data_IF_766280725618
#
_entry.id   IF_766280725618
#
_cell.length_a   1.000
_cell.length_b   1.000
_cell.length_c   1.000
_cell.angle_alpha   90.00
_cell.angle_beta   90.00
_cell.angle_gamma   90.00
#
_symmetry.space_group_name_H-M   'P 1'
#
loop_
_entity.id
_entity.type
_entity.pdbx_description
1 polymer ?
#
# COMPACT_ATOMS: atom_id res chain seq x y z
N UNK A 1 38.86 26.69 18.69
CA UNK A 1 39.50 28.06 18.82
C UNK A 1 39.24 29.17 19.36
N UNK A 2 40.37 29.33 20.48
CA UNK A 2 39.83 30.83 21.38
C UNK A 2 38.67 31.25 22.10
N UNK A 3 38.44 30.74 23.47
CA UNK A 3 39.58 31.49 24.64
C UNK A 3 38.50 32.39 25.26
N UNK A 4 38.09 32.41 26.71
CA UNK A 4 38.36 33.14 27.89
C UNK A 4 36.84 34.53 28.16
N UNK A 5 36.29 34.90 29.08
CA UNK A 5 36.84 34.94 30.48
C UNK A 5 35.60 34.94 31.18
N UNK A 6 35.39 34.36 32.50
CA UNK A 6 34.82 34.96 33.42
C UNK A 6 35.53 36.00 34.21
N UNK A 7 35.04 37.00 34.84
CA UNK A 7 35.37 37.41 36.42
C UNK A 7 34.45 38.01 36.80
N UNK A 8 33.17 37.43 37.85
CA UNK A 8 33.41 38.20 39.17
C UNK A 8 33.18 37.02 40.78
N UNK A 9 33.39 36.13 40.83
CA UNK A 9 33.58 36.07 42.05
C UNK A 9 33.53 36.80 43.66
N UNK A 10 32.65 37.42 43.89
CA UNK A 10 32.80 38.08 45.13
C UNK A 10 32.94 37.59 46.04
N UNK A 11 33.60 37.37 46.48
CA UNK A 11 34.10 36.61 48.36
C UNK A 11 33.40 37.25 49.17
N UNK A 12 32.52 35.72 49.82
CA UNK A 12 31.36 35.77 50.47
C UNK A 12 31.86 35.52 52.10
N UNK A 13 33.01 35.95 52.19
CA UNK A 13 33.69 35.73 53.94
C UNK A 13 33.42 36.59 54.52
N UNK A 14 33.04 38.17 54.58
CA UNK A 14 32.59 38.30 56.06
C UNK A 14 31.78 38.98 56.23
N UNK A 15 30.38 37.94 56.01
CA UNK A 15 29.06 37.64 56.21
C UNK A 15 28.57 36.40 57.61
N UNK A 16 29.41 35.93 57.71
CA UNK A 16 29.43 34.67 59.08
C UNK A 16 29.25 35.75 60.48
N UNK A 17 29.60 36.49 60.74
CA UNK A 17 29.63 37.10 62.21
C UNK A 17 28.67 38.08 62.22
N UNK A 18 27.32 37.35 62.72
CA UNK A 18 26.02 38.19 63.95
C UNK A 18 24.88 38.05 63.39
N UNK A 19 25.18 36.36 63.35
CA UNK A 19 23.37 36.21 63.95
C UNK A 19 22.93 36.14 65.31
N UNK A 20 22.52 36.66 66.04
CA UNK A 20 21.94 35.95 66.89
C UNK A 20 21.56 37.70 68.17
N UNK A 21 20.10 38.04 68.02
CA UNK A 21 19.05 38.01 68.74
C UNK A 21 17.75 38.41 68.46
N UNK A 22 17.13 36.80 69.04
CA UNK A 22 15.80 36.48 68.74
C UNK A 22 14.50 37.61 68.93
N UNK A 23 13.63 37.60 68.48
CA UNK A 23 11.76 37.58 69.11
C UNK A 23 11.26 38.86 69.32
N UNK A 24 10.30 38.73 68.38
CA UNK A 24 8.72 39.27 68.60
C UNK A 24 8.34 40.06 67.70
N UNK A 25 7.23 39.46 67.40
CA UNK A 25 5.63 40.19 66.96
C UNK A 25 5.35 41.82 66.87
N UNK A 26 4.97 42.32 66.08
CA UNK A 26 3.53 42.44 65.68
C UNK A 26 3.21 43.19 64.60
N UNK A 27 1.83 42.31 64.09
CA UNK A 27 0.96 42.97 62.87
C UNK A 27 0.10 43.75 63.70
N UNK A 28 0.36 45.30 62.18
CA UNK A 28 -0.63 46.20 62.42
C UNK A 28 -0.94 46.73 60.78
N UNK A 29 -1.95 46.33 60.02
CA UNK A 29 -2.31 46.96 58.97
C UNK A 29 -2.66 48.54 59.37
N UNK A 30 -2.19 48.92 57.98
CA UNK A 30 -3.09 50.44 58.08
C UNK A 30 -3.75 51.03 56.87
N UNK A 31 -5.14 50.92 56.76
CA UNK A 31 -5.95 51.25 55.86
C UNK A 31 -5.96 52.84 55.60
N UNK A 32 -6.52 52.93 54.36
CA UNK A 32 -7.11 54.16 54.01
C UNK A 32 -7.71 55.07 54.49
N UNK A 33 -7.37 56.47 54.74
CA UNK A 33 -8.44 57.30 54.00
C UNK A 33 -7.77 58.57 53.62
N UNK A 34 -8.46 59.50 52.70
CA UNK A 34 -8.20 60.82 52.26
C UNK A 34 -8.77 61.82 53.10
N UNK A 35 -8.40 63.04 53.31
CA UNK A 35 -9.18 64.01 53.71
C UNK A 35 -8.68 65.49 52.82
N UNK A 36 -9.96 65.70 52.49
CA UNK A 36 -10.02 67.64 51.51
C UNK A 36 -10.03 68.10 53.10
N UNK A 37 -9.79 69.79 52.71
CA UNK A 37 -10.39 70.43 52.94
C UNK A 37 -9.75 71.84 53.10
N UNK A 38 -9.93 72.79 52.15
CA UNK A 38 -9.94 73.91 52.11
C UNK A 38 -10.07 74.52 53.49
N UNK A 39 -9.30 76.44 53.60
CA UNK A 39 -9.96 77.37 54.25
C UNK A 39 -8.92 78.50 54.37
N UNK A 40 -9.90 79.77 53.57
CA UNK A 40 -9.49 81.25 53.62
C UNK A 40 -8.23 81.67 54.48
N UNK A 41 -7.76 82.09 54.46
CA UNK A 41 -6.91 83.68 54.84
C UNK A 41 -7.44 83.89 56.26
N UNK A 42 -6.35 84.74 57.09
CA UNK A 42 -5.97 86.02 57.79
C UNK A 42 -4.46 85.81 58.37
N UNK A 43 -4.13 87.19 57.94
CA UNK A 43 -2.88 87.62 58.32
C UNK A 43 -2.51 87.82 59.96
N UNK A 44 -0.87 86.86 59.97
CA UNK A 44 -0.13 88.47 61.05
C UNK A 44 1.15 87.19 61.09
N UNK A 45 2.14 88.23 61.11
CA UNK A 45 3.22 88.45 61.83
C UNK A 45 4.40 87.14 61.72
N UNK A 46 5.63 87.78 60.75
CA UNK A 46 6.68 86.75 60.52
C UNK A 46 7.94 86.54 62.11
N UNK A 47 7.84 85.43 62.14
CA UNK A 47 8.84 85.63 63.55
C UNK A 47 9.66 84.17 62.90
N UNK A 48 11.22 84.17 62.75
CA UNK A 48 12.30 82.97 62.39
C UNK A 48 12.74 82.62 63.72
N UNK A 49 12.44 81.28 63.41
CA UNK A 49 13.74 80.36 63.81
C UNK A 49 14.36 79.88 63.63
N UNK A 50 16.01 79.75 64.14
CA UNK A 50 16.79 78.84 63.64
C UNK A 50 16.89 77.47 64.19
N UNK A 51 17.30 76.52 62.93
CA UNK A 51 17.04 74.96 63.75
C UNK A 51 18.34 74.65 64.28
N UNK A 52 18.38 73.98 65.32
CA UNK A 52 20.26 73.50 66.06
C UNK A 52 20.29 72.14 65.54
N UNK A 53 21.94 71.82 65.46
CA UNK A 53 22.21 70.56 65.01
C UNK A 53 22.47 69.90 66.39
N UNK A 54 22.21 68.32 65.92
CA UNK A 54 21.87 67.41 67.51
C UNK A 54 23.72 67.25 68.36
N UNK A 55 24.12 66.76 68.61
CA UNK A 55 25.16 66.99 69.79
C UNK A 55 26.15 65.06 69.49
N UNK A 56 27.61 65.30 69.87
CA UNK A 56 28.25 64.09 69.38
C UNK A 56 27.84 62.88 69.78
N UNK A 57 27.06 62.73 71.43
CA UNK A 57 26.50 61.52 72.13
C UNK A 57 25.39 60.85 71.04
N UNK A 58 24.83 62.22 71.26
CA UNK A 58 22.93 61.54 69.83
C UNK A 58 23.36 61.48 68.50
N UNK A 59 24.52 61.85 68.15
CA UNK A 59 25.15 60.97 66.91
C UNK A 59 25.53 59.33 66.88
N UNK A 60 25.71 59.07 68.02
CA UNK A 60 26.56 57.76 68.14
C UNK A 60 25.60 56.73 68.64
N UNK A 61 25.09 57.42 69.19
CA UNK A 61 24.21 56.23 70.03
C UNK A 61 22.76 55.52 69.20
N UNK A 62 22.49 57.08 68.16
CA UNK A 62 20.94 56.85 67.87
C UNK A 62 20.91 56.65 66.25
N UNK A 63 22.04 57.82 66.15
CA UNK A 63 21.82 58.27 64.17
C UNK A 63 22.86 57.02 63.61
N UNK A 64 23.73 56.85 64.27
CA UNK A 64 25.13 55.86 63.75
C UNK A 64 24.72 54.61 63.47
N UNK A 65 23.76 53.68 64.25
CA UNK A 65 23.30 52.36 63.98
C UNK A 65 22.23 52.31 62.96
N UNK A 66 21.37 53.74 62.79
CA UNK A 66 19.88 53.52 61.80
C UNK A 66 20.60 54.10 60.12
N UNK A 67 21.67 54.70 60.36
CA UNK A 67 22.49 54.96 59.17
C UNK A 67 22.94 53.73 58.54
N UNK A 68 23.64 52.82 59.22
CA UNK A 68 24.20 51.25 59.28
C UNK A 68 23.14 50.65 58.68
N UNK A 69 22.26 50.36 58.95
CA UNK A 69 21.31 49.99 58.89
C UNK A 69 20.62 50.21 57.43
N UNK A 70 20.52 51.74 57.50
CA UNK A 70 20.11 51.99 56.46
C UNK A 70 20.62 51.43 55.00
N UNK A 71 22.11 51.66 55.12
CA UNK A 71 23.42 51.32 54.17
C UNK A 71 23.09 49.70 53.73
N UNK A 72 23.21 48.69 54.50
CA UNK A 72 22.57 47.60 54.58
C UNK A 72 21.27 47.02 53.62
N UNK A 73 20.51 47.38 54.22
CA UNK A 73 18.87 47.81 53.43
C UNK A 73 19.14 48.47 52.19
N UNK A 74 19.82 49.35 51.84
CA UNK A 74 19.83 49.82 50.79
C UNK A 74 20.75 48.84 49.53
N UNK A 75 21.82 48.31 50.38
CA UNK A 75 22.91 47.62 49.68
C UNK A 75 22.07 46.13 48.93
N UNK A 76 21.23 45.41 49.58
CA UNK A 76 20.39 45.11 49.70
C UNK A 76 19.35 44.95 48.60
N UNK A 77 18.43 46.15 48.61
CA UNK A 77 17.69 46.55 47.90
C UNK A 77 18.13 46.65 46.16
N UNK A 78 19.46 47.40 46.20
CA UNK A 78 20.15 47.20 44.90
C UNK A 78 20.70 45.99 44.26
N UNK A 79 20.83 45.26 45.05
CA UNK A 79 21.15 43.52 45.08
C UNK A 79 19.92 43.11 43.98
N UNK A 80 18.54 42.87 45.42
CA UNK A 80 17.39 42.66 44.71
C UNK A 80 17.50 43.01 42.82
N UNK A 81 17.31 44.44 43.35
CA UNK A 81 16.98 45.09 42.01
C UNK A 81 18.00 44.31 40.74
N UNK A 82 19.07 44.20 41.02
CA UNK A 82 20.19 44.30 39.85
C UNK A 82 20.04 42.65 39.51
N UNK A 83 19.35 41.70 40.63
CA UNK A 83 18.86 40.10 40.39
C UNK A 83 17.85 39.83 39.03
N UNK A 84 16.89 41.04 39.80
CA UNK A 84 15.48 41.03 39.23
C UNK A 84 15.68 41.31 37.80
N UNK A 85 16.15 42.54 37.22
CA UNK A 85 16.79 42.80 35.89
C UNK A 85 17.34 42.11 35.35
N UNK A 86 18.19 41.30 36.04
CA UNK A 86 19.06 40.43 35.54
C UNK A 86 18.39 39.32 34.72
N UNK A 87 17.34 38.37 35.68
CA UNK A 87 16.20 37.75 35.25
C UNK A 87 15.15 38.15 34.57
N UNK A 88 14.76 39.00 34.38
CA UNK A 88 13.80 39.42 33.25
C UNK A 88 14.31 39.54 32.25
N UNK A 89 15.50 39.99 31.76
CA UNK A 89 16.40 39.85 30.68
C UNK A 89 16.50 38.94 30.11
N UNK A 90 16.63 37.69 31.38
CA UNK A 90 16.59 35.98 30.66
C UNK A 90 15.10 35.77 29.95
N UNK A 91 14.24 35.84 31.01
CA UNK A 91 12.79 35.71 30.50
C UNK A 91 12.82 35.97 28.60
N UNK A 92 12.63 37.49 28.99
CA UNK A 92 12.45 38.09 27.74
C UNK A 92 13.87 37.69 26.60
N UNK A 93 14.62 36.63 26.74
CA UNK A 93 15.29 36.44 25.60
C UNK A 93 15.14 34.99 25.13
N UNK A 94 14.71 33.94 26.20
CA UNK A 94 13.91 32.62 26.50
C UNK A 94 12.70 32.75 25.59
N UNK A 95 11.77 34.21 25.79
CA UNK A 95 10.18 34.00 25.40
C UNK A 95 10.90 33.99 23.60
N UNK A 96 11.82 35.08 23.43
CA UNK A 96 12.43 35.37 22.09
C UNK A 96 12.83 34.18 21.78
N UNK A 97 12.98 33.63 21.76
CA UNK A 97 13.78 32.33 21.40
C UNK A 97 12.61 30.91 21.29
N UNK A 98 11.64 31.31 21.91
CA UNK A 98 10.33 30.50 22.09
C UNK A 98 9.66 31.05 20.70
N UNK A 99 9.29 32.15 20.60
CA UNK A 99 8.97 32.71 19.52
C UNK A 99 9.05 31.62 18.16
N UNK A 100 11.11 32.32 18.05
CA UNK A 100 11.45 31.50 17.04
C UNK A 100 11.30 30.43 16.32
N UNK A 101 11.22 29.43 17.60
CA UNK A 101 11.17 28.31 17.44
C UNK A 101 9.59 28.12 16.98
N UNK A 102 8.97 28.54 17.36
CA UNK A 102 7.26 28.64 16.99
C UNK A 102 6.71 28.67 15.36
N UNK A 103 7.86 29.44 14.96
CA UNK A 103 7.53 30.42 13.40
C UNK A 103 8.41 28.65 12.70
N UNK A 104 9.93 28.57 13.21
CA UNK A 104 10.45 27.37 12.69
C UNK A 104 9.34 26.02 12.54
N UNK A 105 9.12 26.00 13.80
CA UNK A 105 7.71 24.60 13.47
C UNK A 105 6.43 24.88 12.66
N UNK A 106 5.62 25.73 12.83
CA UNK A 106 4.72 26.25 11.49
C UNK A 106 5.47 26.22 10.06
N UNK A 107 6.24 26.66 9.85
CA UNK A 107 7.29 26.71 8.78
C UNK A 107 7.41 24.86 8.17
N UNK A 108 7.74 24.51 9.10
CA UNK A 108 8.35 22.73 8.79
C UNK A 108 7.17 22.57 8.65
N UNK A 109 5.73 22.77 9.75
CA UNK A 109 4.54 22.06 9.29
C UNK A 109 3.83 22.11 8.10
N UNK A 110 4.22 23.67 7.34
CA UNK A 110 3.50 23.75 6.18
C UNK A 110 3.97 22.91 5.04
N UNK A 111 5.77 22.95 5.47
CA UNK A 111 6.35 22.38 4.41
C UNK A 111 6.07 20.48 4.32
N UNK A 112 5.65 19.82 5.16
CA UNK A 112 5.14 18.57 5.71
C UNK A 112 3.94 18.69 4.72
N UNK A 113 3.07 19.62 5.11
CA UNK A 113 1.46 19.59 4.50
C UNK A 113 1.90 19.61 2.91
N UNK A 114 2.63 20.60 2.30
CA UNK A 114 3.06 20.41 0.98
C UNK A 114 3.23 19.63 0.00
N UNK A 115 4.35 18.94 1.41
CA UNK A 115 4.79 17.63 0.29
C UNK A 115 4.32 15.88 0.88
N UNK A 116 3.01 16.40 1.59
CA UNK A 116 2.34 15.46 1.64
C UNK A 116 1.20 15.65 0.95
N UNK A 117 0.71 16.51 0.39
CA UNK A 117 -0.27 17.26 -0.61
C UNK A 117 0.59 16.52 -2.05
N UNK A 118 1.51 17.02 -2.53
CA UNK A 118 2.20 16.44 -3.45
C UNK A 118 2.11 14.48 -3.93
N UNK A 119 2.66 13.99 -2.34
CA UNK A 119 2.72 12.58 -2.21
C UNK A 119 1.44 12.07 -2.57
N UNK A 120 0.51 12.62 -2.25
CA UNK A 120 -0.98 12.15 -2.15
C UNK A 120 -1.60 12.08 -3.59
N UNK A 121 -1.50 13.55 -4.44
CA UNK A 121 -1.66 13.85 -5.85
C UNK A 121 -0.57 12.40 -6.84
N UNK A 122 0.63 12.22 -6.26
CA UNK A 122 1.57 11.52 -7.52
C UNK A 122 0.69 9.85 -7.31
N UNK A 123 0.37 9.39 -5.67
CA UNK A 123 -0.22 8.18 -5.55
C UNK A 123 -2.07 8.23 -6.37
N UNK A 124 -2.35 9.06 -6.72
CA UNK A 124 -4.18 9.43 -7.06
C UNK A 124 -3.80 8.92 -8.62
N UNK A 125 -2.42 9.64 -9.31
CA UNK A 125 -2.50 9.63 -10.45
C UNK A 125 -1.68 8.41 -10.66
N UNK A 126 -0.95 7.69 -10.16
CA UNK A 126 -0.52 6.47 -10.01
C UNK A 126 -1.11 5.35 -9.94
N UNK A 127 -2.41 5.88 -9.46
CA UNK A 127 -3.31 4.54 -9.22
C UNK A 127 -4.23 4.97 -10.35
N UNK A 128 -4.52 5.96 -11.19
CA UNK A 128 -5.38 5.94 -12.24
C UNK A 128 -4.49 5.49 -13.36
N UNK A 129 -2.93 5.70 -13.73
CA UNK A 129 -2.45 5.03 -14.68
C UNK A 129 -1.87 3.67 -14.19
N UNK A 130 -2.71 2.77 -13.82
CA UNK A 130 -2.05 1.40 -14.25
C UNK A 130 -2.66 0.90 -15.82
N UNK A 131 -1.39 1.00 -16.26
CA UNK A 131 -1.24 0.76 -17.73
C UNK A 131 -2.05 -0.85 -17.98
N UNK A 132 -3.37 -0.97 -18.30
CA UNK A 132 -4.19 -2.04 -18.42
C UNK A 132 -3.27 -2.81 -18.96
N UNK A 133 -3.08 -4.30 -18.59
CA UNK A 133 -2.30 -5.71 -19.29
C UNK A 133 -3.06 -5.24 -21.28
N UNK A 134 -1.96 -5.87 -21.86
CA UNK A 134 -2.56 -5.82 -23.23
C UNK A 134 -3.70 -6.42 -23.43
N UNK A 135 -4.28 -5.66 -24.37
CA UNK A 135 -5.70 -6.20 -24.70
C UNK A 135 -4.98 -7.52 -25.88
N UNK A 136 -5.76 -8.85 -25.28
CA UNK A 136 -5.62 -10.38 -26.21
C UNK A 136 -6.96 -9.98 -27.08
N UNK A 137 -6.97 -10.69 -27.71
CA UNK A 137 -8.17 -10.89 -28.90
C UNK A 137 -9.50 -11.23 -28.28
N UNK A 138 -10.68 -11.00 -28.48
CA UNK A 138 -11.96 -11.32 -27.72
C UNK A 138 -12.21 -12.84 -28.16
N UNK A 139 -12.72 -13.40 -27.46
CA UNK A 139 -12.74 -15.08 -27.65
C UNK A 139 -13.76 -15.02 -28.63
N UNK A 140 -13.86 -15.81 -30.05
CA UNK A 140 -15.54 -15.76 -31.08
C UNK A 140 -16.83 -16.11 -29.95
N UNK A 141 -17.93 -15.27 -30.68
CA UNK A 141 -19.19 -15.64 -29.99
C UNK A 141 -19.44 -17.46 -29.92
N UNK A 142 -20.22 -17.77 -29.10
CA UNK A 142 -20.75 -18.91 -28.39
C UNK A 142 -22.03 -18.94 -29.76
N UNK A 143 -22.10 -19.70 -29.96
CA UNK A 143 -23.49 -19.47 -30.99
C UNK A 143 -23.72 -21.20 -30.92
N UNK A 144 -25.19 -21.74 -30.88
CA UNK A 144 -25.34 -22.66 -31.12
C UNK A 144 -25.60 -23.61 -32.87
N UNK A 145 -24.50 -24.80 -32.91
CA UNK A 145 -24.43 -25.19 -34.31
C UNK A 145 -23.15 -25.06 -35.05
N UNK A 146 -22.45 -23.85 -34.71
CA UNK A 146 -21.67 -23.28 -35.46
C UNK A 146 -19.96 -23.01 -34.64
N UNK A 147 -18.84 -23.37 -35.32
CA UNK A 147 -17.59 -22.90 -34.70
C UNK A 147 -17.28 -21.44 -33.80
N UNK A 148 -17.07 -21.78 -32.54
CA UNK A 148 -16.77 -22.88 -31.93
C UNK A 148 -17.24 -23.93 -31.14
N UNK A 149 -16.38 -24.85 -31.00
CA UNK A 149 -16.91 -25.81 -30.09
C UNK A 149 -16.99 -25.38 -28.71
N UNK A 150 -17.55 -26.26 -27.94
CA UNK A 150 -17.83 -25.09 -26.52
C UNK A 150 -16.40 -25.40 -25.80
N UNK A 151 -15.60 -26.65 -25.44
CA UNK A 151 -14.22 -26.74 -25.21
C UNK A 151 -13.86 -25.48 -25.32
N UNK A 152 -13.42 -25.37 -26.79
CA UNK A 152 -12.48 -23.91 -27.37
C UNK A 152 -12.80 -22.87 -26.92
N UNK A 153 -13.93 -22.34 -27.15
CA UNK A 153 -14.77 -21.52 -26.59
C UNK A 153 -14.62 -20.72 -24.88
N UNK A 154 -14.33 -21.97 -23.78
CA UNK A 154 -14.43 -22.56 -22.35
C UNK A 154 -13.29 -22.17 -22.03
N UNK A 155 -12.43 -22.66 -22.92
CA UNK A 155 -10.62 -22.56 -22.61
C UNK A 155 -10.32 -21.06 -23.13
N UNK A 156 -10.72 -20.17 -24.24
CA UNK A 156 -10.74 -19.38 -24.76
C UNK A 156 -11.07 -18.33 -23.76
N UNK A 157 -11.86 -17.89 -23.10
CA UNK A 157 -13.15 -17.36 -22.19
C UNK A 157 -12.07 -17.72 -20.72
N UNK A 158 -11.81 -18.77 -20.53
CA UNK A 158 -11.00 -18.64 -19.21
C UNK A 158 -9.83 -18.65 -18.96
N UNK A 159 -9.04 -18.42 -20.23
CA UNK A 159 -7.33 -17.76 -20.88
C UNK A 159 -7.76 -16.42 -20.77
N UNK A 160 -8.68 -15.42 -21.26
CA UNK A 160 -8.97 -13.75 -21.30
C UNK A 160 -9.54 -13.12 -20.26
N UNK A 161 -10.08 -14.03 -19.20
CA UNK A 161 -10.64 -13.28 -17.59
C UNK A 161 -9.23 -13.61 -16.65
N UNK A 162 -7.78 -14.94 -17.61
CA UNK A 162 -6.65 -14.84 -16.95
C UNK A 162 -5.83 -13.67 -17.08
N UNK A 163 -5.39 -13.72 -18.23
CA UNK A 163 -4.44 -12.58 -18.92
C UNK A 163 -5.12 -11.39 -18.79
N UNK A 164 -6.02 -11.01 -19.20
CA UNK A 164 -6.80 -9.42 -18.88
C UNK A 164 -7.42 -9.52 -17.18
N UNK A 165 -7.42 -10.11 -16.62
CA UNK A 165 -7.60 -9.55 -15.15
C UNK A 165 -8.16 -8.53 -14.37
N UNK A 166 -7.11 -7.45 -14.77
CA UNK A 166 -7.25 -6.41 -14.55
C UNK A 166 -8.44 -5.15 -14.89
N UNK A 167 -8.44 -6.18 -16.34
CA UNK A 167 -10.28 -5.69 -17.05
C UNK A 167 -11.59 -6.63 -16.71
N UNK A 168 -11.52 -7.09 -15.29
CA UNK A 168 -12.75 -7.60 -14.76
C UNK A 168 -12.48 -7.77 -13.73
N UNK A 169 -12.70 -6.66 -12.91
CA UNK A 169 -12.28 -6.25 -11.55
C UNK A 169 -13.32 -7.16 -10.41
N UNK A 170 -14.43 -7.31 -11.35
CA UNK A 170 -15.80 -8.03 -10.10
C UNK A 170 -16.36 -9.14 -11.12
N UNK A 171 -17.08 -10.06 -10.49
CA UNK A 171 -17.57 -11.43 -10.74
C UNK A 171 -18.33 -10.96 -12.27
N UNK A 172 -19.19 -9.56 -11.41
CA UNK A 172 -20.83 -8.93 -12.03
C UNK A 172 -19.93 -8.65 -13.71
N UNK A 173 -18.78 -7.82 -13.93
CA UNK A 173 -18.02 -7.91 -15.10
C UNK A 173 -17.76 -8.57 -15.89
N UNK A 174 -17.48 -10.34 -15.06
CA UNK A 174 -16.98 -11.53 -15.98
C UNK A 174 -18.62 -11.82 -16.76
N UNK A 175 -19.49 -12.12 -15.54
CA UNK A 175 -20.70 -12.34 -16.10
C UNK A 175 -21.57 -11.77 -17.24
N UNK A 176 -21.18 -10.48 -16.76
CA UNK A 176 -21.87 -9.38 -18.27
C UNK A 176 -21.01 -9.34 -19.52
N UNK A 177 -19.55 -9.78 -19.30
CA UNK A 177 -18.76 -10.30 -20.26
C UNK A 177 -18.77 -11.74 -21.27
N UNK A 178 -19.24 -12.89 -20.07
CA UNK A 178 -19.59 -13.89 -20.55
C UNK A 178 -20.78 -13.71 -21.51
N UNK A 179 -22.05 -13.21 -20.97
CA UNK A 179 -23.41 -13.03 -21.84
C UNK A 179 -23.03 -11.89 -23.32
N UNK A 180 -22.62 -10.94 -23.26
CA UNK A 180 -22.15 -10.59 -24.75
C UNK A 180 -20.74 -10.98 -25.55
N UNK A 181 -20.71 -12.59 -25.17
CA UNK A 181 -19.79 -13.25 -25.74
C UNK A 181 -20.44 -14.56 -25.67
N UNK A 182 -21.86 -14.56 -25.70
CA UNK A 182 -22.96 -16.02 -25.82
C UNK A 182 -23.82 -15.29 -27.18
N UNK A 183 -24.57 -15.72 -28.05
CA UNK A 183 -25.31 -15.65 -29.11
C UNK A 183 -26.27 -16.80 -29.78
N UNK A 184 -27.51 -17.01 -30.01
CA UNK A 184 -28.48 -17.37 -30.47
C UNK A 184 -28.92 -18.12 -29.57
N UNK A 185 -28.85 -19.55 -29.35
CA UNK A 185 -29.71 -20.33 -28.06
C UNK A 185 -28.79 -19.95 -27.06
N UNK A 186 -27.41 -19.95 -27.02
CA UNK A 186 -27.03 -19.59 -25.89
C UNK A 186 -27.49 -17.96 -24.80
N UNK A 187 -26.82 -17.62 -25.76
CA UNK A 187 -28.05 -15.86 -25.13
C UNK A 187 -28.92 -16.46 -24.39
N UNK A 188 -30.02 -16.99 -25.08
CA UNK A 188 -31.41 -17.22 -24.91
C UNK A 188 -31.36 -17.75 -23.46
N UNK A 189 -30.52 -18.85 -23.19
CA UNK A 189 -30.45 -19.80 -21.74
C UNK A 189 -29.79 -19.03 -21.13
N UNK A 190 -29.00 -17.97 -20.92
CA UNK A 190 -28.52 -17.13 -19.74
C UNK A 190 -29.67 -15.72 -19.40
N UNK A 191 -29.97 -15.29 -20.59
CA UNK A 191 -31.16 -14.23 -20.21
C UNK A 191 -32.07 -14.88 -19.05
N UNK A 192 -32.49 -15.72 -19.43
CA UNK A 192 -33.49 -16.25 -18.90
C UNK A 192 -33.17 -16.19 -16.63
N UNK A 193 -32.07 -16.47 -16.77
CA UNK A 193 -31.67 -16.57 -15.20
C UNK A 193 -30.39 -14.96 -14.98
N UNK A 194 -30.63 -14.45 -15.92
CA UNK A 194 -29.53 -12.47 -15.66
C UNK A 194 -30.54 -11.88 -15.56
N UNK A 195 -32.32 -12.42 -15.20
CA UNK A 195 -32.81 -11.24 -15.36
C UNK A 195 -33.12 -10.51 -13.98
N UNK A 196 -33.28 -9.12 -13.74
CA UNK A 196 -33.74 -8.77 -12.27
C UNK A 196 -34.51 -9.52 -11.69
N UNK A 197 -34.21 -9.74 -9.78
CA UNK A 197 -35.17 -10.45 -8.90
C UNK A 197 -35.09 -11.91 -9.46
N UNK A 198 -34.32 -12.93 -10.48
CA UNK A 198 -34.54 -14.23 -10.39
C UNK A 198 -33.70 -14.95 -8.89
N UNK A 199 -34.63 -15.74 -8.80
CA UNK A 199 -33.97 -16.42 -7.18
C UNK A 199 -32.49 -16.78 -7.70
N UNK A 200 -32.62 -17.46 -8.10
CA UNK A 200 -31.10 -18.16 -8.97
C UNK A 200 -30.31 -17.57 -9.63
N UNK A 201 -29.89 -16.21 -9.44
CA UNK A 201 -29.24 -15.46 -10.34
C UNK A 201 -27.82 -16.03 -10.15
N UNK A 202 -27.05 -15.71 -11.31
CA UNK A 202 -25.53 -16.24 -11.21
C UNK A 202 -24.83 -15.14 -10.37
N UNK A 203 -23.98 -15.64 -9.56
CA UNK A 203 -23.25 -14.95 -8.70
C UNK A 203 -21.73 -15.25 -9.01
N UNK A 204 -21.58 -15.93 -9.71
CA UNK A 204 -20.25 -16.10 -10.30
C UNK A 204 -19.75 -16.43 -11.81
N UNK A 205 -18.72 -16.20 -12.32
CA UNK A 205 -18.71 -16.67 -13.81
C UNK A 205 -18.46 -17.94 -13.48
N UNK A 206 -17.76 -18.50 -12.93
CA UNK A 206 -17.42 -20.60 -12.51
C UNK A 206 -19.24 -21.15 -12.61
N UNK A 207 -20.08 -20.09 -11.98
CA UNK A 207 -21.88 -20.94 -12.18
C UNK A 207 -22.01 -20.23 -13.68
N UNK A 208 -21.99 -19.56 -14.01
CA UNK A 208 -22.46 -19.27 -15.17
C UNK A 208 -21.51 -20.36 -16.54
N UNK A 209 -20.33 -20.98 -16.30
CA UNK A 209 -19.45 -21.49 -17.08
C UNK A 209 -20.10 -23.03 -16.97
N UNK A 210 -20.12 -23.60 -15.86
CA UNK A 210 -21.12 -24.65 -15.00
C UNK A 210 -22.58 -24.81 -15.97
N UNK A 211 -23.21 -23.75 -15.93
CA UNK A 211 -24.48 -23.93 -16.57
C UNK A 211 -24.44 -24.10 -18.21
N UNK A 212 -23.80 -23.64 -18.91
CA UNK A 212 -23.53 -23.75 -20.02
C UNK A 212 -22.86 -24.96 -20.28
N UNK A 213 -21.73 -25.64 -19.62
CA UNK A 213 -21.29 -27.14 -19.85
C UNK A 213 -22.01 -27.92 -19.52
N UNK A 214 -23.36 -27.97 -18.70
CA UNK A 214 -24.35 -28.65 -18.66
C UNK A 214 -25.07 -29.03 -20.02
N UNK A 215 -25.75 -27.69 -20.91
CA UNK A 215 -25.97 -27.76 -21.79
C UNK A 215 -25.34 -28.36 -22.84
N UNK A 216 -24.22 -27.89 -23.22
CA UNK A 216 -23.23 -27.84 -24.38
C UNK A 216 -22.01 -28.96 -24.29
N UNK A 217 -22.04 -29.33 -23.40
CA UNK A 217 -20.68 -30.69 -22.93
C UNK A 217 -21.69 -31.71 -23.58
N UNK A 218 -20.85 -32.63 -24.36
CA UNK A 218 -21.68 -33.65 -24.55
C UNK A 218 -21.15 -34.69 -23.19
N UNK A 219 -22.23 -35.38 -22.71
CA UNK A 219 -22.15 -36.08 -21.51
C UNK A 219 -21.52 -37.84 -21.34
N UNK A 220 -21.45 -38.00 -23.29
CA UNK A 220 -20.90 -39.40 -23.28
C UNK A 220 -19.95 -39.24 -23.77
N UNK A 221 -18.98 -37.83 -24.06
CA UNK A 221 -17.58 -37.36 -24.48
C UNK A 221 -16.70 -38.74 -24.27
N UNK A 222 -16.59 -38.70 -23.19
CA UNK A 222 -15.41 -39.73 -23.08
C UNK A 222 -15.19 -41.30 -23.60
N UNK A 223 -16.65 -41.36 -23.49
CA UNK A 223 -17.28 -42.77 -24.17
C UNK A 223 -17.38 -43.35 -25.62
N UNK A 224 -17.50 -41.86 -26.25
CA UNK A 224 -17.49 -41.27 -27.58
C UNK A 224 -15.81 -41.69 -27.85
N UNK A 225 -15.15 -40.40 -27.45
CA UNK A 225 -13.86 -40.83 -27.60
C UNK A 225 -13.06 -41.79 -27.49
N UNK A 226 -13.19 -43.14 -26.81
CA UNK A 226 -13.16 -44.54 -26.54
C UNK A 226 -13.90 -45.23 -27.57
N UNK A 227 -14.48 -45.17 -27.63
CA UNK A 227 -15.54 -45.88 -29.07
C UNK A 227 -14.73 -45.49 -30.45
N UNK A 228 -14.18 -43.79 -30.92
CA UNK A 228 -13.67 -43.75 -32.05
C UNK A 228 -11.96 -44.12 -31.91
N UNK A 229 -11.76 -43.90 -30.75
CA UNK A 229 -10.17 -44.53 -30.72
C UNK A 229 -10.30 -46.27 -30.89
N UNK A 230 -11.29 -47.11 -30.00
CA UNK A 230 -11.19 -47.96 -30.33
C UNK A 230 -11.36 -48.39 -32.16
N UNK A 231 -11.84 -47.96 -32.90
CA UNK A 231 -12.48 -47.91 -34.26
C UNK A 231 -11.33 -47.63 -34.73
N UNK A 232 -10.45 -46.56 -34.24
CA UNK A 232 -9.29 -46.21 -35.13
C UNK A 232 -8.67 -46.90 -35.77
N UNK A 233 -8.55 -47.44 -36.90
CA UNK A 233 -7.46 -48.01 -37.61
C UNK A 233 -7.19 -47.51 -38.70
N UNK A 234 -5.94 -47.26 -39.34
CA UNK A 234 -4.75 -46.96 -40.95
C UNK A 234 -5.48 -47.86 -42.00
N UNK A 235 -5.94 -46.96 -42.66
CA UNK A 235 -6.58 -47.71 -44.04
C UNK A 235 -5.53 -48.03 -44.99
N UNK A 236 -5.10 -48.69 -45.76
CA UNK A 236 -4.46 -48.74 -46.92
C UNK A 236 -4.44 -47.34 -47.49
N UNK A 237 -3.56 -46.41 -47.89
CA UNK A 237 -3.80 -45.22 -48.52
C UNK A 237 -4.06 -43.90 -47.54
N UNK A 238 -4.39 -44.38 -46.95
CA UNK A 238 -4.44 -42.78 -45.75
C UNK A 238 -2.85 -42.56 -45.53
N UNK A 239 -2.85 -41.23 -45.33
CA UNK A 239 -2.14 -40.36 -45.23
C UNK A 239 -1.11 -40.79 -43.31
N UNK A 240 0.14 -41.17 -43.63
CA UNK A 240 0.61 -41.71 -42.25
C UNK A 240 0.71 -40.40 -41.12
N UNK A 241 0.77 -38.68 -41.61
CA UNK A 241 0.89 -38.02 -40.25
C UNK A 241 -0.22 -37.80 -39.97
N UNK A 242 -1.30 -37.78 -40.90
CA UNK A 242 -2.62 -37.35 -40.84
C UNK A 242 -3.17 -38.49 -39.64
N UNK A 243 -2.94 -39.95 -39.76
CA UNK A 243 -3.44 -40.87 -39.05
C UNK A 243 -2.62 -40.58 -37.80
N UNK A 244 -1.35 -40.50 -37.53
CA UNK A 244 -0.89 -40.22 -36.37
C UNK A 244 -1.64 -39.21 -35.64
N UNK A 245 -1.66 -37.85 -36.11
CA UNK A 245 -2.42 -36.55 -35.66
C UNK A 245 -3.64 -37.45 -34.85
N UNK A 246 -4.49 -37.91 -35.87
CA UNK A 246 -5.66 -38.40 -35.45
C UNK A 246 -5.44 -39.68 -33.81
N UNK A 247 -4.77 -40.48 -34.07
CA UNK A 247 -4.15 -41.19 -33.03
C UNK A 247 -4.07 -40.62 -32.02
N UNK A 248 -2.87 -39.75 -31.77
CA UNK A 248 -2.49 -38.69 -30.78
C UNK A 248 -3.97 -38.36 -29.96
N UNK A 249 -4.41 -37.26 -30.88
CA UNK A 249 -5.69 -36.77 -30.56
C UNK A 249 -6.95 -37.53 -29.66
N UNK A 250 -7.31 -38.50 -30.33
CA UNK A 250 -8.04 -39.79 -29.65
C UNK A 250 -7.90 -40.34 -29.00
N UNK A 251 -6.31 -40.57 -28.70
CA UNK A 251 -5.86 -41.15 -27.44
C UNK A 251 -5.64 -40.31 -26.29
N UNK A 252 -5.88 -39.11 -26.45
CA UNK A 252 -5.43 -38.30 -25.45
C UNK A 252 -7.04 -37.91 -24.69
N UNK A 253 -8.08 -37.69 -25.70
CA UNK A 253 -9.51 -37.84 -25.44
C UNK A 253 -9.97 -39.10 -24.68
N UNK A 254 -9.86 -40.00 -25.25
CA UNK A 254 -9.75 -41.52 -24.52
C UNK A 254 -9.17 -41.71 -23.46
N UNK A 255 -8.39 -41.12 -22.91
CA UNK A 255 -7.41 -41.03 -21.83
C UNK A 255 -6.79 -42.15 -21.70
N UNK A 256 -5.98 -42.92 -23.27
CA UNK A 256 -5.26 -43.80 -23.26
C UNK A 256 -4.10 -43.90 -21.73
N UNK A 257 -3.52 -44.59 -21.32
CA UNK A 257 -2.19 -44.36 -20.60
C UNK A 257 -0.87 -44.61 -21.70
N UNK A 258 -0.15 -43.96 -21.37
CA UNK A 258 1.04 -43.34 -22.65
C UNK A 258 1.91 -45.08 -22.69
N UNK A 259 1.84 -45.90 -21.55
CA UNK A 259 2.47 -46.79 -21.68
C UNK A 259 1.71 -47.74 -22.93
N UNK A 260 0.62 -47.58 -23.12
CA UNK A 260 -0.22 -48.74 -23.72
C UNK A 260 -0.02 -48.27 -25.44
N UNK A 261 0.25 -46.76 -26.12
CA UNK A 261 0.19 -46.06 -26.90
C UNK A 261 1.41 -46.99 -27.91
N UNK A 262 2.76 -47.72 -27.74
CA UNK A 262 3.39 -48.63 -28.63
C UNK A 262 2.50 -49.50 -29.19
N UNK A 263 2.06 -50.41 -28.21
CA UNK A 263 0.99 -51.30 -28.62
C UNK A 263 0.14 -51.46 -29.19
N UNK A 264 -1.03 -50.32 -28.77
CA UNK A 264 -1.86 -49.78 -29.65
C UNK A 264 -1.80 -49.76 -31.51
N UNK A 265 -0.66 -48.30 -31.02
CA UNK A 265 -0.17 -48.40 -32.24
C UNK A 265 -0.16 -48.81 -33.31
N UNK A 266 0.78 -49.68 -33.10
CA UNK A 266 1.00 -50.96 -33.76
C UNK A 266 0.39 -51.57 -34.32
N UNK A 267 -0.97 -51.98 -33.99
CA UNK A 267 -2.17 -53.03 -34.04
C UNK A 267 -2.93 -52.20 -34.59
N UNK A 268 -2.67 -50.60 -34.78
CA UNK A 268 -4.01 -50.00 -35.76
C UNK A 268 -3.28 -49.20 -36.61
N UNK A 269 -1.84 -50.01 -37.08
CA UNK A 269 -1.42 -49.20 -38.45
C UNK A 269 -1.96 -50.05 -39.61
N UNK A 270 -1.64 -50.05 -40.70
CA UNK A 270 -2.25 -50.71 -41.85
C UNK A 270 -1.51 -51.71 -42.10
N UNK A 271 -1.93 -52.75 -42.62
CA UNK A 271 -1.55 -54.17 -42.83
C UNK A 271 0.16 -53.93 -43.18
N UNK A 272 -0.29 -53.33 -44.27
CA UNK A 272 1.27 -53.03 -45.02
C UNK A 272 1.97 -52.49 -44.60
N UNK A 273 1.97 -51.45 -43.38
CA UNK A 273 3.00 -50.89 -42.88
C UNK A 273 3.45 -51.45 -41.99
N UNK A 274 2.65 -52.03 -41.41
CA UNK A 274 3.20 -53.42 -40.26
C UNK A 274 4.35 -54.14 -40.50
N UNK A 275 3.66 -54.39 -41.89
CA UNK A 275 4.30 -56.18 -42.45
C UNK A 275 5.91 -54.99 -42.53
N UNK A 276 5.77 -53.84 -42.83
CA UNK A 276 7.14 -53.48 -43.39
C UNK A 276 7.98 -53.51 -42.13
N UNK A 277 7.50 -52.43 -41.13
CA UNK A 277 7.86 -51.89 -40.21
C UNK A 277 8.06 -52.95 -38.99
N UNK A 278 7.55 -54.33 -38.94
CA UNK A 278 7.63 -55.64 -38.05
C UNK A 278 8.79 -55.88 -37.80
N UNK A 279 9.85 -56.37 -38.56
CA UNK A 279 11.53 -56.21 -38.18
C UNK A 279 11.60 -55.37 -37.28
N UNK A 280 12.04 -54.19 -37.66
CA UNK A 280 12.77 -53.21 -37.23
C UNK A 280 11.68 -52.74 -35.87
N UNK A 281 10.72 -52.79 -35.64
CA UNK A 281 9.81 -52.34 -34.66
C UNK A 281 10.16 -53.30 -33.11
N UNK A 282 10.53 -54.98 -33.97
CA UNK A 282 10.72 -55.89 -32.52
C UNK A 282 11.59 -55.06 -31.40
N UNK A 283 12.72 -54.65 -31.47
CA UNK A 283 13.36 -54.03 -30.88
C UNK A 283 13.24 -52.68 -30.43
N UNK A 284 12.31 -52.16 -30.71
CA UNK A 284 11.56 -50.62 -29.84
C UNK A 284 11.13 -50.78 -28.68
N UNK A 285 11.84 -50.03 -27.40
CA UNK A 285 11.70 -49.90 -26.31
C UNK A 285 10.51 -48.61 -26.11
N UNK A 286 10.23 -47.72 -27.09
CA UNK A 286 9.78 -46.55 -26.99
C UNK A 286 8.51 -46.26 -27.97
N UNK A 287 7.50 -45.58 -27.54
CA UNK A 287 6.16 -45.27 -28.89
C UNK A 287 6.94 -44.51 -29.25
N UNK A 288 8.04 -43.25 -29.43
CA UNK A 288 8.82 -42.31 -30.07
C UNK A 288 9.44 -43.38 -31.32
N UNK A 289 10.41 -44.11 -30.88
CA UNK A 289 11.03 -44.97 -32.04
C UNK A 289 10.83 -45.51 -33.11
N UNK A 290 9.16 -46.22 -32.77
CA UNK A 290 8.12 -46.70 -33.59
C UNK A 290 7.23 -46.27 -34.46
N UNK A 291 7.26 -44.64 -34.03
CA UNK A 291 6.46 -43.18 -35.02
C UNK A 291 7.61 -42.90 -35.74
N UNK A 292 9.28 -43.10 -35.18
CA UNK A 292 9.91 -42.51 -36.40
C UNK A 292 10.12 -43.58 -37.58
N UNK A 293 10.40 -45.11 -37.12
CA UNK A 293 10.37 -45.85 -38.22
C UNK A 293 9.61 -45.78 -38.99
N UNK A 294 7.91 -45.86 -38.62
CA UNK A 294 7.10 -45.52 -39.30
C UNK A 294 6.86 -44.96 -40.48
N UNK A 295 6.76 -43.45 -40.21
CA UNK A 295 7.49 -41.87 -40.88
C UNK A 295 8.43 -42.54 -41.83
N UNK A 296 9.55 -43.11 -41.80
CA UNK A 296 10.55 -43.09 -42.60
C UNK A 296 10.39 -44.29 -43.65
N UNK A 297 9.39 -45.09 -43.26
CA UNK A 297 9.00 -46.11 -44.66
C UNK A 297 7.76 -45.81 -45.45
N UNK A 298 7.00 -45.16 -44.75
CA UNK A 298 5.60 -44.87 -45.15
C UNK A 298 6.33 -43.68 -46.36
N UNK A 299 7.17 -42.59 -45.87
CA UNK A 299 7.94 -42.02 -47.23
C UNK A 299 8.15 -42.51 -48.13
N UNK A 300 8.75 -43.66 -48.21
CA UNK A 300 9.65 -43.88 -48.81
C UNK A 300 8.45 -44.85 -49.95
N UNK A 301 7.75 -45.82 -49.25
CA UNK A 301 6.47 -46.07 -50.51
C UNK A 301 5.73 -45.02 -51.05
N UNK A 302 5.43 -43.91 -50.92
CA UNK A 302 4.95 -42.65 -51.78
C UNK A 302 5.95 -42.38 -52.96
N UNK A 303 7.20 -42.16 -52.43
CA UNK A 303 8.59 -42.36 -53.84
C UNK A 303 8.21 -42.90 -54.58
N UNK A 304 7.91 -44.49 -54.24
CA UNK A 304 8.32 -45.77 -55.49
C UNK A 304 6.59 -45.53 -55.87
N UNK A 305 5.29 -44.94 -55.88
CA UNK A 305 4.50 -45.01 -56.42
C UNK A 305 4.04 -43.86 -57.32
N UNK A 306 5.05 -43.00 -57.38
CA UNK A 306 5.02 -42.02 -59.08
C UNK A 306 5.88 -42.54 -59.74
N UNK A 307 5.04 -42.66 -60.95
CA UNK A 307 5.97 -43.05 -62.47
C UNK A 307 6.98 -41.72 -62.78
N UNK A 308 8.39 -42.16 -63.08
CA UNK A 308 9.02 -41.24 -63.65
C UNK A 308 8.84 -40.91 -64.63
N UNK A 309 8.50 -39.88 -65.25
CA UNK A 309 8.03 -39.13 -66.02
C UNK A 309 9.19 -38.64 -66.95
#
# INVERSE_FOLDING_TARGET
MNIATDPALLDLSELSHLNEYNGGNEEYQADEESSNSSLTSSSSSKRRRRTRHPDAETYEREIRPTEQRLRVETKWMYFLTFTKDNLDKTVAELDRQVDELIMERDELQRAVNRLALRIGGIQQEQAERKQRSVKIDDPKHLTYGKEPLFEHWLSSMKSKFAVNADHFPDEASKIAYIENRTDGAAARHLANRMREGHPEKFATAGETFAYLKDIYEDPNKLENAKNDYRRLVMRNGDEYHAFVTKFLHLAGEAQIPKDDYKGDFLHKLSFDLQRMVAAACINCTTFQEVQEICARTSERNVKSEIPSR
#
